data_IF_811738295661
#
_entry.id   IF_811738295661
#
_cell.length_a   1.000
_cell.length_b   1.000
_cell.length_c   1.000
_cell.angle_alpha   90.00
_cell.angle_beta   90.00
_cell.angle_gamma   90.00
#
_symmetry.space_group_name_H-M   'P 1'
#
loop_
_entity.id
_entity.type
_entity.pdbx_description
1 polymer ?
#
# COMPACT_ATOMS: atom_id res chain seq x y z
N UNK A 1 7.41 14.89 4.92
CA UNK A 1 7.90 14.11 5.90
C UNK A 1 7.57 12.31 5.51
N UNK A 2 6.70 11.83 4.67
CA UNK A 2 6.47 10.54 4.12
C UNK A 2 8.33 9.86 3.15
N UNK A 3 9.06 10.53 2.62
CA UNK A 3 9.65 10.33 1.62
C UNK A 3 11.18 10.07 2.77
N UNK A 4 11.19 10.85 3.67
CA UNK A 4 12.33 10.42 4.85
C UNK A 4 12.22 9.31 5.59
N UNK A 5 11.68 8.37 5.37
CA UNK A 5 10.91 7.28 6.20
C UNK A 5 11.54 5.89 5.53
N UNK A 6 11.52 6.27 3.96
CA UNK A 6 11.66 5.04 3.11
C UNK A 6 13.57 4.84 3.17
N UNK A 7 14.48 6.23 3.25
CA UNK A 7 15.67 6.57 3.06
C UNK A 7 16.15 5.46 4.28
N UNK A 8 16.01 5.63 5.72
CA UNK A 8 16.22 4.88 6.46
C UNK A 8 16.25 3.54 6.36
N UNK A 9 15.28 2.57 6.29
CA UNK A 9 15.01 1.25 5.98
C UNK A 9 15.61 0.75 5.13
N UNK A 10 16.45 1.37 3.84
CA UNK A 10 16.76 0.13 2.67
C UNK A 10 18.46 0.58 3.40
N UNK A 11 18.65 1.12 4.39
CA UNK A 11 19.94 0.96 5.28
C UNK A 11 20.07 -0.19 6.02
N UNK A 12 18.66 -0.73 6.26
CA UNK A 12 18.90 -2.32 7.53
C UNK A 12 17.95 -3.23 6.55
N UNK A 13 18.43 -3.43 5.27
CA UNK A 13 17.24 -4.64 4.21
C UNK A 13 18.70 -4.99 3.50
N UNK A 14 18.11 -7.09 3.76
CA UNK A 14 19.37 -8.04 2.78
C UNK A 14 19.15 -8.78 3.94
N UNK A 15 19.43 -10.06 2.83
CA UNK A 15 20.31 -11.08 3.58
C UNK A 15 21.16 -10.79 4.53
N UNK A 16 20.77 -11.82 6.19
CA UNK A 16 21.31 -10.88 7.17
C UNK A 16 20.94 -10.07 8.20
N UNK A 17 19.93 -9.13 7.85
CA UNK A 17 19.24 -7.95 8.32
C UNK A 17 17.24 -8.44 8.67
N UNK A 18 17.06 -8.70 7.40
CA UNK A 18 15.54 -8.79 7.54
C UNK A 18 15.28 -10.45 6.78
N UNK A 19 15.50 -10.12 5.20
CA UNK A 19 14.75 -10.63 4.11
C UNK A 19 15.51 -10.35 2.91
N UNK A 20 15.50 -10.67 1.69
CA UNK A 20 15.97 -9.98 0.47
C UNK A 20 15.20 -9.63 -0.45
N UNK A 21 13.57 -9.87 0.01
CA UNK A 21 12.44 -9.43 -0.23
C UNK A 21 11.79 -8.03 0.72
N UNK A 22 12.29 -7.81 1.39
CA UNK A 22 11.58 -6.68 2.45
C UNK A 22 11.44 -5.38 1.96
N UNK A 23 12.50 -5.53 1.19
CA UNK A 23 12.43 -3.85 0.32
C UNK A 23 10.62 -3.59 -0.47
N UNK A 24 11.00 -5.13 -1.51
CA UNK A 24 9.92 -4.99 -2.37
C UNK A 24 8.90 -5.21 -2.27
N UNK A 25 8.49 -6.07 -0.94
CA UNK A 25 7.23 -6.54 -0.21
C UNK A 25 6.74 -4.97 0.96
N UNK A 26 7.63 -4.69 0.93
CA UNK A 26 7.31 -2.91 2.22
C UNK A 26 6.89 -1.88 1.00
N UNK A 27 7.59 -1.90 -0.46
CA UNK A 27 7.52 -1.30 -1.44
C UNK A 27 5.72 -1.10 -1.91
N UNK A 28 5.32 -2.52 -2.14
CA UNK A 28 4.14 -3.09 -2.65
C UNK A 28 3.09 -2.58 -1.48
N UNK A 29 3.31 -2.78 -0.30
CA UNK A 29 2.27 -2.77 0.61
C UNK A 29 1.63 -1.09 0.55
N UNK A 30 3.16 -0.19 0.87
CA UNK A 30 3.16 0.97 0.64
C UNK A 30 2.26 2.04 -0.71
N UNK A 31 2.50 1.17 -1.73
CA UNK A 31 1.62 1.46 -2.86
C UNK A 31 0.37 0.84 -2.95
N UNK A 32 0.31 -0.29 -2.59
CA UNK A 32 -1.51 -0.35 -2.31
C UNK A 32 -2.47 -0.06 -1.14
N UNK A 33 -1.37 0.65 -0.34
CA UNK A 33 -2.51 1.44 0.58
C UNK A 33 -2.39 2.44 0.45
N UNK A 34 -1.92 3.32 -0.32
CA UNK A 34 -1.68 4.50 -0.91
C UNK A 34 -2.89 4.69 -2.31
N UNK A 35 -3.17 3.89 -2.81
CA UNK A 35 -4.04 3.29 -3.80
C UNK A 35 -5.49 3.09 -3.17
N UNK A 36 -5.27 1.93 -1.81
CA UNK A 36 -6.73 1.98 -1.41
C UNK A 36 -7.35 3.21 -0.71
N UNK A 37 -6.36 4.04 -0.43
CA UNK A 37 -6.67 5.71 0.27
C UNK A 37 -7.77 6.09 -0.88
N UNK A 38 -6.84 6.35 -1.91
CA UNK A 38 -7.62 6.91 -2.87
C UNK A 38 -9.10 6.25 -3.17
N UNK A 39 -9.50 4.88 -3.51
CA UNK A 39 -10.34 4.57 -3.88
C UNK A 39 -11.17 4.66 -2.53
N UNK A 40 -11.10 4.95 -1.60
CA UNK A 40 -11.42 5.06 -0.69
C UNK A 40 -12.41 6.42 -0.23
N UNK A 41 -11.29 7.31 -0.47
CA UNK A 41 -12.33 8.57 -1.12
C UNK A 41 -12.86 8.57 -2.19
N UNK A 42 -12.51 8.09 -2.81
CA UNK A 42 -13.33 7.74 -4.60
C UNK A 42 -14.84 7.14 -4.08
N UNK A 43 -15.04 6.02 -3.29
CA UNK A 43 -16.15 5.55 -2.64
C UNK A 43 -16.92 6.48 -2.23
N UNK A 44 -16.42 7.78 -1.52
CA UNK A 44 -17.48 8.61 -1.17
C UNK A 44 -18.32 9.29 -2.11
N UNK A 45 -17.71 9.19 -3.37
CA UNK A 45 -18.27 10.20 -4.46
C UNK A 45 -18.91 9.49 -5.58
N UNK A 46 -18.41 8.47 -5.72
CA UNK A 46 -19.02 7.52 -7.27
C UNK A 46 -20.36 6.56 -6.24
N UNK A 47 -21.40 6.10 -7.51
CA UNK A 47 -22.16 4.98 -6.89
C UNK A 47 -21.45 3.40 -6.71
N UNK A 48 -21.56 2.83 -5.91
CA UNK A 48 -20.98 1.58 -5.31
C UNK A 48 -20.36 0.81 -6.77
N UNK A 49 -21.58 0.74 -7.89
CA UNK A 49 -21.87 -0.39 -8.97
C UNK A 49 -20.51 0.79 -10.33
N UNK A 50 -19.95 1.07 -9.91
CA UNK A 50 -18.94 1.55 -10.55
C UNK A 50 -17.74 1.60 -10.28
N UNK A 51 -17.24 0.84 -9.42
CA UNK A 51 -16.17 0.64 -8.18
C UNK A 51 -15.81 -0.70 -9.33
N UNK A 52 -14.51 -1.07 -9.82
CA UNK A 52 -13.85 -1.84 -10.32
C UNK A 52 -13.56 -3.33 -9.29
N UNK A 53 -13.77 -4.56 -9.70
CA UNK A 53 -13.17 -5.74 -8.65
C UNK A 53 -12.07 -5.23 -7.87
N UNK A 54 -10.80 -4.51 -8.55
CA UNK A 54 -9.89 -4.26 -7.94
C UNK A 54 -9.80 -3.05 -7.15
N UNK A 55 -10.57 -2.24 -6.99
CA UNK A 55 -10.75 -1.09 -6.23
C UNK A 55 -11.76 -1.69 -4.86
N UNK A 56 -12.72 -2.70 -5.23
CA UNK A 56 -13.03 -3.60 -3.84
C UNK A 56 -11.63 -4.51 -3.25
N UNK A 57 -11.22 -4.92 -4.03
CA UNK A 57 -9.75 -5.67 -3.44
C UNK A 57 -9.14 -4.50 -2.25
N UNK A 58 -8.71 -3.49 -2.99
CA UNK A 58 -7.88 -2.46 -1.86
C UNK A 58 -8.63 -1.97 -0.89
N UNK A 59 -9.83 -2.00 -1.18
CA UNK A 59 -10.66 -1.46 0.07
C UNK A 59 -10.66 -2.58 1.31
N UNK A 60 -10.93 -3.85 0.59
CA UNK A 60 -10.53 -5.29 1.43
C UNK A 60 -9.40 -4.87 2.37
N UNK A 61 -8.49 -5.09 1.40
CA UNK A 61 -6.84 -4.54 1.85
C UNK A 61 -6.56 -3.22 3.00
N UNK A 62 -7.09 -2.33 2.80
CA UNK A 62 -7.42 -1.38 3.54
C UNK A 62 -8.07 -1.52 5.57
N UNK A 63 -9.44 -2.73 5.18
CA UNK A 63 -9.50 -2.76 6.04
C UNK A 63 -9.17 -4.20 6.90
N UNK A 64 -8.12 -4.73 6.23
CA UNK A 64 -7.36 -6.03 7.31
C UNK A 64 -5.75 -5.19 7.71
N UNK A 65 -5.52 -3.89 7.14
CA UNK A 65 -3.71 -3.64 7.28
C UNK A 65 -4.15 -2.15 7.92
#
# INVERSE_FOLDING_TARGET
MLINKMLCLQSAIGEEMTRRDHADVSNQLYANYAIGRDVQAMKAVVVEEALSSEDLLYLEFLDIF
#
